data_IF_992240751414
#
_entry.id   IF_992240751414
#
_cell.length_a   1.000
_cell.length_b   1.000
_cell.length_c   1.000
_cell.angle_alpha   90.00
_cell.angle_beta   90.00
_cell.angle_gamma   90.00
#
_symmetry.space_group_name_H-M   'P 1'
#
loop_
_entity.id
_entity.type
_entity.pdbx_description
1 polymer ?
#
# COMPACT_ATOMS: atom_id res chain seq x y z
N UNK A 1 21.34 2.19 -22.29
CA UNK A 1 20.69 2.02 -20.84
C UNK A 1 20.35 2.94 -20.40
N UNK A 2 19.37 3.83 -19.74
CA UNK A 2 19.25 4.73 -19.42
C UNK A 2 19.54 4.77 -17.56
N UNK A 3 19.54 6.20 -16.85
CA UNK A 3 19.72 5.80 -15.27
C UNK A 3 18.80 5.69 -14.85
N UNK A 4 17.90 5.47 -15.44
CA UNK A 4 16.89 5.00 -14.21
C UNK A 4 16.09 3.28 -14.73
N UNK A 5 17.09 3.00 -15.85
CA UNK A 5 16.89 1.66 -15.94
C UNK A 5 18.03 0.86 -15.33
N UNK A 6 19.06 1.31 -14.84
CA UNK A 6 20.36 1.38 -14.27
C UNK A 6 20.21 0.97 -12.91
N UNK A 7 19.62 1.90 -12.29
CA UNK A 7 19.54 2.32 -10.86
C UNK A 7 18.57 0.99 -10.55
N UNK A 8 16.90 0.86 -11.27
CA UNK A 8 16.31 -0.28 -11.21
C UNK A 8 16.56 -1.62 -11.00
N UNK A 9 17.67 -1.70 -11.88
CA UNK A 9 18.47 -3.36 -12.39
C UNK A 9 19.02 -3.59 -11.02
N UNK A 10 20.12 -2.43 -10.17
CA UNK A 10 20.34 -2.60 -9.22
C UNK A 10 20.11 -2.46 -8.25
N UNK A 11 18.91 -2.12 -7.78
CA UNK A 11 17.71 -2.45 -6.47
C UNK A 11 17.09 -3.67 -6.66
N UNK A 12 16.95 -4.18 -7.98
CA UNK A 12 16.56 -5.62 -7.97
C UNK A 12 17.20 -6.46 -7.79
N UNK A 13 18.62 -6.45 -8.17
CA UNK A 13 19.35 -7.15 -7.75
C UNK A 13 19.46 -7.59 -6.50
N UNK A 14 19.09 -6.87 -5.09
CA UNK A 14 18.90 -7.20 -3.88
C UNK A 14 17.74 -8.01 -3.80
N UNK A 15 18.44 -8.95 -3.09
CA UNK A 15 16.63 -9.39 -2.71
C UNK A 15 16.31 -9.32 -1.64
N UNK A 16 15.95 -8.42 -1.21
CA UNK A 16 15.06 -7.42 -0.11
C UNK A 16 13.73 -8.02 0.42
N UNK A 17 13.74 -9.53 0.47
CA UNK A 17 12.17 -10.03 0.87
C UNK A 17 11.81 -9.23 2.01
N UNK A 18 10.56 -8.86 2.27
CA UNK A 18 10.43 -8.65 3.43
C UNK A 18 10.32 -9.00 4.94
N UNK A 19 10.98 -8.63 6.07
CA UNK A 19 11.45 -6.85 5.92
C UNK A 19 12.90 -6.25 5.91
N UNK A 20 13.47 -7.57 5.09
CA UNK A 20 15.18 -7.21 4.78
C UNK A 20 15.05 -5.98 3.71
N UNK A 21 16.26 -5.22 3.96
CA UNK A 21 16.20 -3.78 2.82
C UNK A 21 17.46 -4.52 1.60
N UNK A 22 18.71 -5.28 2.34
CA UNK A 22 19.17 -6.20 1.48
C UNK A 22 20.44 -4.53 1.06
N UNK A 23 20.63 -3.60 1.42
CA UNK A 23 21.46 -2.31 1.04
C UNK A 23 19.98 -1.53 -0.20
N UNK A 24 19.15 -1.86 -0.19
CA UNK A 24 18.75 -0.95 -1.18
C UNK A 24 18.73 0.70 -0.90
N UNK A 25 18.33 0.81 0.63
CA UNK A 25 17.88 2.34 0.53
C UNK A 25 19.89 2.71 0.83
N UNK A 26 20.74 2.13 1.12
CA UNK A 26 22.47 2.48 1.36
C UNK A 26 22.39 2.79 -0.50
N UNK A 27 22.08 2.44 -1.26
CA UNK A 27 22.26 2.97 -2.82
C UNK A 27 21.61 3.83 -2.80
N UNK A 28 20.12 4.33 -2.65
CA UNK A 28 19.47 5.35 -2.50
C UNK A 28 20.29 6.48 -1.78
N UNK A 29 20.52 6.31 -0.45
CA UNK A 29 21.36 7.23 0.24
C UNK A 29 22.55 7.59 -0.49
N UNK A 30 23.42 6.92 -1.34
CA UNK A 30 24.44 7.41 -1.79
C UNK A 30 24.20 8.21 -2.92
N UNK A 31 23.13 7.97 -3.34
CA UNK A 31 22.77 8.79 -4.62
C UNK A 31 22.62 10.62 -4.31
N UNK A 32 21.12 10.31 -3.63
CA UNK A 32 20.97 11.31 -2.81
C UNK A 32 21.87 12.29 -2.19
N UNK A 33 22.61 11.11 -1.20
CA UNK A 33 24.09 12.53 -0.72
C UNK A 33 24.27 12.85 -1.53
N UNK A 34 25.01 13.15 -2.37
CA UNK A 34 25.33 13.40 -3.83
C UNK A 34 24.95 14.89 -4.35
N UNK A 35 23.85 15.20 -4.12
CA UNK A 35 22.87 16.11 -4.82
C UNK A 35 22.53 16.78 -3.40
N UNK A 36 22.92 16.79 -2.17
CA UNK A 36 22.91 17.63 -1.06
C UNK A 36 21.73 17.30 -0.33
N UNK A 37 21.13 15.61 -0.38
CA UNK A 37 20.09 15.46 0.97
C UNK A 37 21.02 14.93 2.00
N UNK A 38 20.36 15.78 3.20
CA UNK A 38 20.97 15.14 4.43
C UNK A 38 20.01 13.86 4.86
N UNK A 39 20.84 12.73 4.73
CA UNK A 39 20.73 11.08 5.15
C UNK A 39 20.30 11.17 6.50
N UNK A 40 19.45 10.20 6.97
CA UNK A 40 18.86 9.92 8.32
C UNK A 40 18.41 8.45 8.29
N UNK A 41 19.26 7.62 8.39
CA UNK A 41 18.59 5.71 8.57
C UNK A 41 17.78 5.75 10.02
N UNK A 42 16.36 5.21 9.82
CA UNK A 42 16.05 5.49 11.16
C UNK A 42 15.71 3.83 11.17
N UNK A 43 16.21 3.21 12.24
CA UNK A 43 16.11 1.60 12.24
C UNK A 43 15.11 1.44 13.52
N UNK A 44 14.45 0.81 13.00
CA UNK A 44 13.41 0.16 14.71
C UNK A 44 13.16 -1.39 14.48
N UNK A 45 13.37 -1.94 15.49
CA UNK A 45 13.54 -3.46 15.32
C UNK A 45 14.67 -4.08 14.33
N UNK A 46 13.37 -5.15 13.54
CA UNK A 46 14.48 -5.59 12.55
C UNK A 46 13.63 -4.68 10.94
N UNK A 47 13.36 -3.75 11.16
CA UNK A 47 12.67 -2.96 10.13
C UNK A 47 14.00 -1.51 9.75
N UNK A 48 14.39 -1.68 8.54
CA UNK A 48 15.37 -0.71 8.20
C UNK A 48 14.32 0.71 7.29
N UNK A 49 14.69 1.81 7.24
CA UNK A 49 13.97 2.96 7.36
C UNK A 49 14.98 4.08 6.75
N UNK A 50 14.75 5.11 5.93
CA UNK A 50 15.40 6.03 5.42
C UNK A 50 14.57 7.66 5.46
N UNK A 51 15.05 8.27 6.22
CA UNK A 51 14.35 9.49 5.94
C UNK A 51 15.72 10.16 5.15
N UNK A 52 15.65 11.13 4.03
CA UNK A 52 16.86 11.59 3.66
C UNK A 52 15.84 12.93 2.99
N UNK A 53 16.33 14.20 3.33
CA UNK A 53 15.91 15.49 3.47
C UNK A 53 16.77 16.83 2.70
N UNK A 54 16.48 17.30 1.51
CA UNK A 54 17.12 18.49 1.08
C UNK A 54 16.30 19.61 1.16
N UNK A 55 16.79 20.98 1.29
CA UNK A 55 16.26 22.15 2.28
C UNK A 55 15.76 21.84 4.08
N UNK A 56 15.86 23.13 3.76
CA UNK A 56 14.95 23.30 5.80
C UNK A 56 13.42 24.39 5.69
N UNK A 57 13.39 24.75 4.35
CA UNK A 57 12.69 25.40 4.55
C UNK A 57 11.19 24.81 3.76
N UNK A 58 9.56 25.36 4.57
CA UNK A 58 8.89 24.79 3.55
C UNK A 58 8.23 25.39 2.33
N UNK A 59 7.34 25.04 1.71
CA UNK A 59 6.41 23.21 1.90
C UNK A 59 7.55 22.60 1.43
N UNK A 60 7.31 20.89 2.26
CA UNK A 60 7.90 19.81 2.09
C UNK A 60 7.30 19.17 1.09
N UNK A 61 7.70 18.76 0.12
CA UNK A 61 7.64 17.62 -0.72
C UNK A 61 7.99 16.68 -0.56
N UNK A 62 7.24 14.87 -0.40
CA UNK A 62 7.87 14.20 -0.14
C UNK A 62 7.49 12.87 -1.14
N UNK A 63 8.94 12.46 -1.66
CA UNK A 63 8.61 10.63 -2.06
C UNK A 63 8.24 9.59 -0.91
N UNK A 64 7.40 8.66 -1.04
CA UNK A 64 7.06 7.72 -0.09
C UNK A 64 7.35 6.69 -1.19
N UNK A 65 7.70 5.64 -0.47
CA UNK A 65 7.58 3.72 -0.79
C UNK A 65 8.70 3.19 -0.52
N UNK A 66 8.43 1.74 -0.33
CA UNK A 66 9.18 0.77 -0.30
C UNK A 66 10.52 0.06 -0.68
N UNK A 67 11.28 -0.71 -0.14
CA UNK A 67 11.95 -1.58 -0.83
C UNK A 67 12.32 -2.86 -0.34
N UNK A 68 11.48 -3.48 0.28
CA UNK A 68 11.35 -4.45 0.27
C UNK A 68 10.24 -5.22 -0.26
N UNK A 69 9.91 -6.61 -1.02
CA UNK A 69 9.36 -7.19 -1.91
C UNK A 69 8.65 -8.35 -1.20
N UNK A 70 7.25 -8.76 -2.02
CA UNK A 70 7.02 -10.10 -1.50
C UNK A 70 7.88 -11.40 -1.77
N UNK A 71 7.80 -12.66 -1.41
CA UNK A 71 8.34 -13.64 -1.84
C UNK A 71 8.45 -14.10 -3.69
N UNK A 72 9.48 -14.33 -3.77
CA UNK A 72 9.62 -14.64 -5.41
C UNK A 72 8.72 -15.83 -5.65
N UNK A 73 8.21 -16.43 -4.99
CA UNK A 73 7.48 -17.92 -5.26
C UNK A 73 8.01 -18.95 -5.72
N UNK A 74 7.71 -20.19 -6.74
CA UNK A 74 8.50 -21.56 -7.00
C UNK A 74 9.39 -20.34 -8.33
N UNK A 75 10.37 -20.59 -7.59
CA UNK A 75 11.83 -20.26 -8.91
C UNK A 75 11.88 -21.21 -10.07
N UNK A 76 11.20 -22.14 -10.11
CA UNK A 76 11.21 -23.02 -11.69
C UNK A 76 10.06 -22.13 -12.54
N UNK A 77 9.32 -21.41 -11.78
CA UNK A 77 8.21 -21.27 -12.76
C UNK A 77 8.51 -19.45 -13.47
N UNK A 78 9.28 -19.01 -12.95
CA UNK A 78 10.26 -17.75 -13.24
C UNK A 78 10.59 -18.02 -14.77
N UNK A 79 10.57 -17.40 -15.54
CA UNK A 79 11.43 -17.26 -16.76
C UNK A 79 12.77 -16.73 -16.98
N UNK A 80 13.08 -15.70 -15.91
CA UNK A 80 14.72 -15.52 -15.49
C UNK A 80 14.61 -15.78 -13.96
N UNK A 81 15.62 -15.88 -13.52
CA UNK A 81 15.90 -15.35 -12.43
C UNK A 81 15.11 -13.70 -11.39
N UNK A 82 14.27 -14.13 -10.50
CA UNK A 82 13.88 -13.07 -9.53
C UNK A 82 14.83 -12.00 -9.87
N UNK A 83 15.56 -11.99 -9.09
CA UNK A 83 16.77 -11.00 -8.90
C UNK A 83 17.74 -11.04 -9.72
N UNK A 84 17.70 -11.31 -10.96
CA UNK A 84 18.46 -11.04 -12.09
C UNK A 84 17.95 -10.31 -12.88
N UNK A 85 18.14 -9.29 -12.42
CA UNK A 85 17.11 -8.11 -13.55
C UNK A 85 17.48 -8.63 -15.11
N UNK A 86 16.90 -8.59 -16.30
CA UNK A 86 16.70 -9.08 -17.40
C UNK A 86 15.75 -8.10 -18.03
N UNK A 87 16.20 -7.45 -19.05
CA UNK A 87 15.35 -6.78 -20.40
C UNK A 87 15.19 -7.77 -21.70
N UNK A 88 14.04 -7.64 -22.02
CA UNK A 88 13.65 -8.71 -23.02
C UNK A 88 12.73 -8.45 -23.86
N UNK A 89 12.82 -7.83 -25.46
CA UNK A 89 11.33 -7.10 -25.91
C UNK A 89 11.28 -6.16 -25.10
N UNK A 90 12.42 -5.12 -24.96
CA UNK A 90 11.60 -3.34 -23.74
C UNK A 90 10.91 -3.98 -22.69
N UNK A 91 11.16 -5.42 -21.98
CA UNK A 91 10.21 -5.31 -20.94
C UNK A 91 11.21 -6.10 -19.81
N UNK A 92 11.50 -5.30 -18.40
CA UNK A 92 12.78 -5.60 -17.58
C UNK A 92 11.80 -6.43 -16.60
N UNK A 93 12.37 -7.39 -16.35
CA UNK A 93 11.73 -8.87 -15.52
C UNK A 93 12.80 -9.07 -14.30
N UNK A 94 12.02 -8.84 -13.35
CA UNK A 94 12.45 -8.95 -11.70
C UNK A 94 11.52 -9.06 -10.93
N UNK A 95 11.57 -8.96 -9.15
CA UNK A 95 10.98 -9.06 -8.57
C UNK A 95 11.03 -7.61 -7.82
N UNK A 96 10.04 -7.05 -7.32
CA UNK A 96 9.78 -5.82 -7.04
C UNK A 96 9.88 -4.83 -8.45
N UNK A 97 10.17 -5.32 -9.83
CA UNK A 97 10.19 -4.55 -10.89
C UNK A 97 9.16 -3.14 -10.85
N UNK A 98 8.18 -3.76 -10.74
CA UNK A 98 6.78 -2.86 -10.78
C UNK A 98 6.13 -2.70 -9.27
N UNK A 99 6.82 -3.31 -8.56
CA UNK A 99 6.44 -3.07 -6.67
C UNK A 99 7.41 -3.43 -5.88
N UNK A 100 8.03 -2.28 -5.88
CA UNK A 100 7.71 -0.63 -6.37
C UNK A 100 9.36 -0.23 -6.77
N UNK A 101 10.40 -1.46 -6.86
CA UNK A 101 11.71 -0.91 -6.97
C UNK A 101 12.16 0.24 -8.57
N UNK A 102 11.03 -0.23 -9.42
CA UNK A 102 11.17 0.65 -10.60
C UNK A 102 10.79 2.20 -10.05
N UNK A 103 9.82 2.32 -9.70
CA UNK A 103 9.16 3.96 -9.15
C UNK A 103 10.30 4.51 -7.91
N UNK A 104 10.78 3.52 -7.62
CA UNK A 104 12.40 4.43 -6.67
C UNK A 104 13.16 4.73 -7.40
N UNK A 105 13.79 3.86 -8.21
CA UNK A 105 14.74 4.95 -9.26
C UNK A 105 14.10 5.44 -10.72
N UNK A 106 12.75 5.65 -10.90
CA UNK A 106 12.62 7.17 -11.35
C UNK A 106 12.35 8.00 -10.61
N UNK A 107 12.20 7.99 -9.23
CA UNK A 107 11.88 9.14 -8.46
C UNK A 107 13.47 9.49 -8.28
N UNK A 108 14.50 8.67 -8.18
CA UNK A 108 16.10 9.41 -7.53
C UNK A 108 16.67 10.09 -9.15
N UNK A 109 16.46 9.26 -9.88
CA UNK A 109 16.48 10.14 -11.01
C UNK A 109 15.90 11.41 -11.46
N UNK A 110 14.70 11.69 -11.18
CA UNK A 110 13.84 12.72 -11.40
C UNK A 110 14.51 13.45 -10.20
N UNK A 111 14.67 13.23 -9.54
CA UNK A 111 15.46 14.49 -8.42
C UNK A 111 16.73 14.98 -8.64
N UNK A 112 17.03 13.92 -9.27
CA UNK A 112 18.51 14.12 -9.42
C UNK A 112 18.71 15.11 -11.03
N UNK A 113 17.55 14.71 -11.80
CA UNK A 113 17.76 16.06 -12.85
C UNK A 113 16.82 17.57 -12.14
N UNK A 114 15.67 17.49 -11.72
CA UNK A 114 15.09 18.86 -10.94
C UNK A 114 16.38 19.20 -10.46
N UNK A 115 17.39 18.93 -9.57
CA UNK A 115 18.16 19.58 -9.22
C UNK A 115 19.28 20.14 -9.58
N UNK A 116 19.61 19.47 -10.42
CA UNK A 116 20.65 20.02 -11.65
C UNK A 116 20.44 21.21 -12.32
N UNK A 117 18.81 21.20 -12.91
CA UNK A 117 18.32 22.09 -13.56
C UNK A 117 17.85 23.18 -12.49
N UNK A 118 17.13 22.81 -11.67
CA UNK A 118 16.36 24.06 -10.54
C UNK A 118 17.27 23.91 -9.00
N UNK A 119 18.61 24.33 -8.82
CA UNK A 119 19.71 24.49 -7.63
C UNK A 119 19.25 25.11 -6.81
N UNK A 120 18.47 25.92 -7.06
CA UNK A 120 17.79 27.24 -5.83
C UNK A 120 16.40 27.06 -5.86
N UNK A 121 15.87 25.98 -6.10
CA UNK A 121 14.18 25.67 -5.88
C UNK A 121 13.81 26.35 -4.83
N UNK A 122 12.37 26.01 -4.77
CA UNK A 122 11.80 26.89 -3.57
C UNK A 122 11.31 25.52 -2.41
N UNK A 123 11.36 25.60 -1.43
CA UNK A 123 10.77 24.25 -0.65
C UNK A 123 11.89 23.59 -0.35
N UNK A 124 11.51 22.09 0.45
CA UNK A 124 12.18 20.90 0.79
C UNK A 124 11.90 19.96 -0.04
N UNK A 125 12.57 19.05 -0.38
CA UNK A 125 12.42 17.58 -1.02
C UNK A 125 12.76 16.91 -0.16
N UNK A 126 12.09 15.43 0.34
CA UNK A 126 12.65 14.36 1.32
C UNK A 126 12.00 13.08 0.35
N UNK A 127 12.83 12.17 0.95
CA UNK A 127 12.52 10.15 0.71
C UNK A 127 11.95 9.74 2.23
N UNK A 128 11.07 9.85 2.43
CA UNK A 128 10.96 8.25 3.83
C UNK A 128 10.52 6.82 2.83
N UNK A 129 11.50 6.20 2.91
CA UNK A 129 11.86 4.78 2.42
C UNK A 129 11.68 3.88 3.85
N UNK A 130 10.82 2.77 3.21
CA UNK A 130 10.72 1.57 4.67
C UNK A 130 11.12 0.39 3.59
N UNK A 131 11.84 -0.48 4.43
CA UNK A 131 11.38 -1.99 4.38
C UNK A 131 10.70 -2.93 5.23
N UNK A 132 9.44 -2.43 5.30
CA UNK A 132 8.27 -2.95 5.82
C UNK A 132 6.78 -2.71 5.43
N UNK A 133 6.32 -2.49 4.01
CA UNK A 133 5.50 -1.94 3.39
C UNK A 133 4.48 -3.11 3.01
N UNK A 134 5.27 -4.40 2.79
CA UNK A 134 4.67 -6.00 2.34
C UNK A 134 4.67 -6.76 3.62
N UNK A 135 4.79 -5.95 4.78
CA UNK A 135 5.20 -7.12 5.93
C UNK A 135 4.13 -6.91 6.91
N UNK A 136 4.22 -6.91 8.32
CA UNK A 136 3.34 -7.02 9.27
C UNK A 136 2.90 -4.64 9.68
N UNK A 137 3.82 -4.10 8.90
CA UNK A 137 3.59 -2.35 8.34
C UNK A 137 3.35 -2.14 10.31
N UNK A 138 4.36 -2.67 11.25
CA UNK A 138 5.01 -2.07 12.47
C UNK A 138 5.56 -1.43 12.94
N UNK A 139 7.02 -1.58 12.06
CA UNK A 139 8.07 -1.10 12.16
C UNK A 139 8.45 0.07 10.71
N UNK A 140 7.86 0.12 10.17
CA UNK A 140 7.84 0.98 9.04
C UNK A 140 7.64 1.99 8.93
N UNK A 141 6.91 3.41 8.33
CA UNK A 141 6.57 4.12 7.64
C UNK A 141 5.36 4.79 9.15
N UNK A 142 4.86 4.40 9.98
CA UNK A 142 4.03 4.40 10.83
C UNK A 142 5.19 4.96 12.12
N UNK A 143 6.24 4.44 12.33
CA UNK A 143 7.27 4.74 13.04
C UNK A 143 8.11 6.01 13.04
N UNK A 144 8.22 6.19 11.35
CA UNK A 144 8.75 7.20 10.98
C UNK A 144 8.11 8.38 11.02
N UNK A 145 6.72 8.15 10.49
CA UNK A 145 5.82 9.73 11.00
C UNK A 145 5.38 9.93 12.17
N UNK A 146 5.19 9.16 12.97
CA UNK A 146 5.75 8.94 14.82
C UNK A 146 6.25 9.94 14.82
N UNK A 147 7.87 9.90 14.27
CA UNK A 147 9.25 10.65 15.29
C UNK A 147 9.22 12.45 14.37
N UNK A 148 8.76 12.26 12.93
CA UNK A 148 8.67 13.19 12.02
C UNK A 148 7.69 14.15 13.10
N UNK A 149 6.51 13.36 13.51
CA UNK A 149 5.37 14.38 13.96
C UNK A 149 5.83 14.71 15.58
N UNK A 150 6.37 14.27 15.89
CA UNK A 150 6.98 15.03 17.61
C UNK A 150 8.06 16.01 17.43
N UNK A 151 8.85 15.84 16.20
CA UNK A 151 9.81 16.80 15.52
C UNK A 151 9.00 18.16 15.13
N UNK A 152 7.55 18.22 14.65
CA UNK A 152 6.51 19.00 14.06
C UNK A 152 6.97 19.22 12.75
N UNK A 153 8.05 18.34 12.05
CA UNK A 153 8.44 17.96 10.81
C UNK A 153 7.24 18.14 9.68
N UNK A 154 6.54 18.48 8.83
CA UNK A 154 5.53 18.52 8.26
C UNK A 154 5.65 18.31 7.08
N UNK A 155 5.15 17.27 6.28
CA UNK A 155 5.18 16.91 5.05
C UNK A 155 3.93 17.37 4.72
N UNK A 156 3.79 18.42 3.50
CA UNK A 156 2.73 19.46 2.51
C UNK A 156 1.99 18.29 1.88
N UNK A 157 3.22 17.58 0.49
CA UNK A 157 2.60 17.06 -0.63
C UNK A 157 3.64 15.77 -0.21
N UNK A 158 3.15 14.62 -0.94
CA UNK A 158 3.56 13.38 -0.65
C UNK A 158 3.14 12.76 -1.97
N UNK A 159 3.86 12.03 -2.58
CA UNK A 159 4.09 10.86 -3.89
C UNK A 159 4.29 9.58 -3.12
N UNK A 160 3.41 8.34 -2.89
CA UNK A 160 3.95 7.23 -3.19
C UNK A 160 4.21 6.61 -4.39
N UNK A 161 4.84 5.84 -4.31
CA UNK A 161 4.97 5.24 -6.23
C UNK A 161 4.83 3.72 -6.22
N UNK A 162 3.64 3.52 -5.76
CA UNK A 162 2.48 2.45 -5.75
C UNK A 162 2.29 1.90 -7.19
N UNK A 163 2.18 0.90 -7.70
CA UNK A 163 1.55 0.85 -8.98
C UNK A 163 0.42 0.90 -8.87
N UNK A 164 0.02 2.23 -9.07
CA UNK A 164 -1.17 3.04 -9.69
C UNK A 164 -2.00 2.54 -11.15
N UNK A 165 -1.06 3.01 -12.03
CA UNK A 165 -1.57 2.53 -13.55
C UNK A 165 -1.86 1.55 -13.94
N UNK A 166 -2.90 1.48 -15.15
CA UNK A 166 -3.67 -0.38 -15.56
C UNK A 166 -3.11 -0.32 -16.79
N UNK A 167 -3.11 0.41 -17.74
CA UNK A 167 -2.82 -0.07 -19.32
C UNK A 167 -1.33 0.46 -19.74
N UNK A 168 -1.78 2.24 -19.82
CA UNK A 168 -0.54 2.60 -20.08
C UNK A 168 -0.12 3.81 -18.62
N UNK A 169 1.02 3.89 -18.09
CA UNK A 169 1.84 4.48 -16.87
C UNK A 169 1.39 5.64 -17.16
N UNK A 170 0.61 6.18 -15.93
CA UNK A 170 0.21 7.39 -15.78
C UNK A 170 -1.45 7.75 -15.82
N UNK A 171 -1.73 6.22 -16.70
CA UNK A 171 -3.51 6.27 -16.87
C UNK A 171 -3.96 6.49 -15.90
N UNK A 172 -3.53 6.10 -14.48
CA UNK A 172 -4.64 6.53 -13.35
C UNK A 172 -3.55 6.99 -12.32
N UNK A 173 -4.09 8.11 -11.15
CA UNK A 173 -3.74 8.12 -10.15
C UNK A 173 -4.42 8.01 -8.97
N UNK A 174 -4.09 7.13 -7.90
CA UNK A 174 -4.80 7.39 -6.79
C UNK A 174 -4.54 8.21 -5.95
N UNK A 175 -5.90 8.80 -5.94
CA UNK A 175 -6.19 10.36 -5.65
C UNK A 175 -6.32 10.07 -3.79
N UNK A 176 -6.49 8.86 -3.44
CA UNK A 176 -7.39 7.87 -2.01
C UNK A 176 -7.25 6.24 -1.78
N UNK A 177 -7.45 5.90 -0.68
CA UNK A 177 -8.04 4.65 -0.62
C UNK A 177 -9.19 4.41 0.48
N UNK A 178 -9.45 3.09 -0.07
CA UNK A 178 -10.37 2.79 1.11
C UNK A 178 -9.77 2.20 2.81
N UNK A 179 -10.16 2.48 3.56
CA UNK A 179 -10.13 1.74 4.71
C UNK A 179 -10.15 0.18 4.57
N UNK A 180 -9.75 -0.34 5.68
CA UNK A 180 -9.34 -1.66 5.35
C UNK A 180 -9.51 -2.22 7.12
N UNK A 181 -10.43 -2.75 7.46
CA UNK A 181 -10.38 -3.46 8.81
C UNK A 181 -11.04 -4.54 8.53
N UNK A 182 -10.08 -5.68 9.55
CA UNK A 182 -10.49 -7.15 10.01
C UNK A 182 -11.41 -7.39 10.97
N UNK A 183 -12.28 -8.37 10.97
CA UNK A 183 -12.92 -8.91 12.43
C UNK A 183 -12.27 -10.59 12.35
N UNK A 184 -11.47 -10.96 13.59
CA UNK A 184 -11.75 -12.21 13.68
C UNK A 184 -12.55 -12.82 14.68
N UNK A 185 -13.52 -13.27 14.43
CA UNK A 185 -15.01 -14.02 15.45
C UNK A 185 -14.73 -15.53 15.28
N UNK A 186 -14.39 -15.66 17.03
CA UNK A 186 -15.20 -17.06 17.36
C UNK A 186 -16.38 -17.04 18.29
N UNK A 187 -17.13 -17.80 17.96
CA UNK A 187 -18.25 -18.33 17.80
C UNK A 187 -18.66 -19.32 19.00
N UNK A 188 -18.77 -19.40 20.13
CA UNK A 188 -18.93 -20.72 20.67
C UNK A 188 -20.23 -21.16 21.40
N UNK A 189 -20.15 -22.53 21.44
CA UNK A 189 -21.01 -23.88 21.45
C UNK A 189 -20.62 -24.56 22.48
N UNK A 190 -21.31 -26.29 22.05
CA UNK A 190 -21.06 -27.00 23.25
C UNK A 190 -21.01 -28.20 22.02
N UNK A 191 -19.64 -29.03 21.82
CA UNK A 191 -19.17 -30.27 21.12
C UNK A 191 -20.18 -31.43 21.40
N UNK A 192 -20.49 -32.05 20.92
CA UNK A 192 -21.24 -33.35 21.10
C UNK A 192 -21.50 -34.09 19.63
N UNK A 193 -22.35 -35.09 20.02
CA UNK A 193 -22.24 -36.21 19.14
C UNK A 193 -23.56 -36.00 18.62
N UNK A 194 -23.55 -35.82 16.59
CA UNK A 194 -24.76 -35.58 16.27
C UNK A 194 -25.97 -36.57 16.46
N UNK A 195 -25.83 -37.41 16.98
CA UNK A 195 -26.83 -38.30 17.21
C UNK A 195 -27.81 -37.51 18.14
N UNK A 196 -27.27 -37.33 19.01
CA UNK A 196 -28.20 -35.89 20.47
C UNK A 196 -27.60 -34.68 20.44
N UNK A 197 -28.25 -33.92 19.08
CA UNK A 197 -28.18 -32.86 19.10
C UNK A 197 -28.70 -31.89 20.13
N UNK A 198 -29.76 -32.26 21.12
CA UNK A 198 -30.30 -32.07 22.36
C UNK A 198 -29.53 -31.84 23.73
N UNK A 199 -27.86 -32.47 23.55
CA UNK A 199 -26.94 -32.25 24.10
C UNK A 199 -25.50 -31.18 24.19
N UNK A 200 -25.98 -30.55 22.88
CA UNK A 200 -24.70 -30.28 22.36
C UNK A 200 -25.46 -28.91 21.78
N UNK A 201 -24.57 -27.74 21.38
CA UNK A 201 -24.93 -26.58 21.12
C UNK A 201 -23.93 -26.41 19.52
N UNK A 202 -24.76 -26.26 18.55
CA UNK A 202 -24.14 -26.35 16.86
C UNK A 202 -23.85 -24.65 16.98
N UNK A 203 -22.32 -24.50 17.04
CA UNK A 203 -22.20 -22.97 16.75
C UNK A 203 -22.39 -22.45 14.88
N UNK A 204 -21.85 -23.52 14.37
CA UNK A 204 -22.45 -23.05 12.49
C UNK A 204 -23.88 -22.96 12.76
N UNK A 205 -24.51 -23.82 13.14
CA UNK A 205 -26.46 -23.41 12.20
C UNK A 205 -26.44 -22.20 13.62
N UNK A 206 -25.99 -21.66 14.86
CA UNK A 206 -26.49 -19.96 15.09
C UNK A 206 -25.70 -19.33 14.46
N UNK A 207 -24.91 -19.76 13.59
CA UNK A 207 -23.75 -18.35 13.58
C UNK A 207 -24.45 -18.41 12.23
N UNK A 208 -24.71 -18.83 11.27
CA UNK A 208 -25.12 -19.34 10.14
C UNK A 208 -26.34 -17.94 9.33
N UNK A 209 -27.26 -17.41 10.41
CA UNK A 209 -28.35 -16.46 9.92
C UNK A 209 -27.29 -15.35 10.06
N UNK A 210 -26.50 -14.61 11.43
CA UNK A 210 -25.73 -14.17 11.33
C UNK A 210 -24.84 -13.47 10.35
N UNK A 211 -24.07 -14.42 10.21
CA UNK A 211 -23.19 -14.28 8.65
C UNK A 211 -23.66 -14.30 7.36
N UNK A 212 -25.20 -14.72 7.26
CA UNK A 212 -26.16 -14.46 6.05
C UNK A 212 -26.67 -12.76 5.80
N UNK A 213 -26.97 -12.25 7.27
CA UNK A 213 -27.34 -10.97 7.04
C UNK A 213 -26.41 -9.74 7.20
N UNK A 214 -24.91 -10.30 7.79
CA UNK A 214 -23.69 -9.36 7.49
C UNK A 214 -23.48 -9.32 6.33
N UNK A 215 -23.64 -10.45 5.18
CA UNK A 215 -23.07 -10.60 3.60
C UNK A 215 -24.25 -10.05 3.05
N UNK A 216 -25.84 -9.72 3.49
CA UNK A 216 -26.93 -9.26 2.53
C UNK A 216 -26.81 -7.81 3.45
N UNK A 217 -26.17 -7.42 4.20
CA UNK A 217 -26.00 -5.69 4.47
C UNK A 217 -25.46 -4.77 3.51
N UNK A 218 -26.32 -3.87 3.19
CA UNK A 218 -25.96 -2.64 2.78
C UNK A 218 -25.13 -1.92 3.53
N UNK A 219 -23.69 -1.49 3.84
CA UNK A 219 -23.14 -0.81 5.02
C UNK A 219 -23.02 0.86 4.07
N UNK A 220 -22.90 0.70 2.98
CA UNK A 220 -23.52 2.68 2.47
C UNK A 220 -23.49 2.12 0.92
N UNK A 221 -23.80 3.36 0.09
CA UNK A 221 -23.85 3.24 -1.16
C UNK A 221 -22.81 4.08 -1.71
N UNK A 222 -21.70 4.42 -0.94
CA UNK A 222 -20.33 4.99 -1.26
C UNK A 222 -20.49 6.17 -1.81
N UNK A 223 -19.45 7.05 -2.28
CA UNK A 223 -19.82 8.75 -3.24
C UNK A 223 -19.65 8.78 -4.37
N UNK A 224 -18.97 9.99 -4.27
CA UNK A 224 -18.42 10.58 -5.83
C UNK A 224 -17.21 9.91 -5.99
N UNK A 225 -16.41 9.45 -5.25
CA UNK A 225 -14.68 9.03 -5.03
C UNK A 225 -14.78 7.82 -4.90
N UNK A 226 -15.70 7.12 -4.21
CA UNK A 226 -15.18 5.75 -3.46
C UNK A 226 -16.49 4.86 -3.65
N UNK A 227 -16.41 3.59 -4.31
CA UNK A 227 -17.49 2.82 -4.03
C UNK A 227 -18.18 2.64 -3.08
N UNK A 228 -19.21 1.95 -2.57
CA UNK A 228 -19.61 1.07 -1.71
C UNK A 228 -18.76 0.99 -0.92
N UNK A 229 -19.17 0.90 0.32
CA UNK A 229 -18.47 -0.55 1.90
C UNK A 229 -18.84 -1.79 1.15
N UNK A 230 -17.83 -2.40 0.93
CA UNK A 230 -18.09 -4.08 1.19
C UNK A 230 -17.52 -4.68 2.09
N UNK A 231 -18.01 -5.70 2.64
CA UNK A 231 -17.62 -7.17 3.43
C UNK A 231 -17.71 -7.90 2.93
N UNK A 232 -16.68 -9.20 3.22
CA UNK A 232 -15.98 -10.42 2.56
C UNK A 232 -15.84 -11.46 3.98
N UNK A 233 -16.47 -12.68 4.19
CA UNK A 233 -16.06 -13.91 4.97
C UNK A 233 -14.63 -13.67 3.93
N UNK A 234 -13.51 -14.12 4.81
CA UNK A 234 -12.13 -14.55 4.18
C UNK A 234 -11.73 -16.32 4.21
N UNK A 235 -12.27 -16.57 5.64
CA UNK A 235 -11.89 -18.01 6.29
C UNK A 235 -12.88 -17.96 7.11
N UNK A 236 -13.44 -19.25 7.09
CA UNK A 236 -14.06 -19.98 7.87
C UNK A 236 -14.08 -21.55 8.13
N UNK A 237 -13.95 -21.95 9.39
CA UNK A 237 -12.85 -23.18 9.82
C UNK A 237 -13.99 -23.41 11.46
N UNK A 238 -14.58 -24.55 11.26
CA UNK A 238 -14.80 -25.62 12.60
C UNK A 238 -14.31 -27.33 12.38
N UNK A 239 -15.07 -27.46 13.36
CA UNK A 239 -15.38 -28.83 13.22
C UNK A 239 -13.50 -29.67 13.41
N UNK A 240 -14.01 -31.01 13.83
CA UNK A 240 -12.63 -32.05 13.95
C UNK A 240 -12.37 -33.03 12.62
N UNK A 241 -12.92 -32.28 11.71
CA UNK A 241 -12.89 -33.43 10.37
C UNK A 241 -13.77 -34.78 10.83
N UNK A 242 -14.69 -35.07 11.61
CA UNK A 242 -15.26 -36.22 11.99
C UNK A 242 -16.47 -35.68 11.55
N UNK A 243 -17.31 -36.90 10.62
CA UNK A 243 -18.72 -36.22 10.61
C UNK A 243 -19.79 -36.53 11.45
N UNK A 244 -19.71 -37.06 12.78
CA UNK A 244 -20.45 -37.49 13.32
C UNK A 244 -20.26 -36.78 15.12
N UNK A 245 -19.38 -35.43 14.59
CA UNK A 245 -19.16 -34.76 15.77
C UNK A 245 -19.70 -33.21 15.98
N UNK A 246 -20.65 -32.78 16.24
CA UNK A 246 -20.63 -31.46 16.07
C UNK A 246 -19.72 -30.46 16.48
N UNK A 247 -19.25 -29.43 16.28
CA UNK A 247 -18.06 -28.52 16.62
C UNK A 247 -18.65 -27.85 18.21
N UNK A 248 -17.74 -27.85 18.64
CA UNK A 248 -17.44 -26.77 20.03
C UNK A 248 -17.51 -25.25 19.34
N UNK A 249 -16.90 -24.82 18.66
CA UNK A 249 -16.60 -23.83 17.98
C UNK A 249 -16.68 -23.09 16.50
N UNK A 250 -16.69 -21.94 16.09
CA UNK A 250 -16.26 -22.05 14.80
C UNK A 250 -15.78 -20.26 14.83
N UNK A 251 -14.85 -20.72 13.89
CA UNK A 251 -13.74 -19.36 13.66
C UNK A 251 -14.08 -18.69 12.09
N UNK A 252 -14.34 -17.11 12.15
CA UNK A 252 -14.65 -16.72 11.29
C UNK A 252 -13.88 -15.31 11.27
N UNK A 253 -12.98 -15.27 10.05
CA UNK A 253 -12.14 -14.35 9.62
C UNK A 253 -12.76 -13.39 8.41
N UNK A 254 -13.06 -11.81 8.74
CA UNK A 254 -14.17 -11.24 7.62
C UNK A 254 -13.07 -9.82 7.62
N UNK A 255 -13.52 -9.49 6.60
CA UNK A 255 -12.35 -7.94 6.30
C UNK A 255 -13.49 -6.67 5.44
N UNK A 256 -13.49 -5.81 6.06
CA UNK A 256 -13.90 -4.35 5.50
C UNK A 256 -12.98 -3.84 4.17
N UNK A 257 -13.54 -3.22 2.92
CA UNK A 257 -12.58 -2.17 2.62
C UNK A 257 -14.02 -0.95 2.55
N UNK A 258 -13.44 -0.27 3.25
CA UNK A 258 -14.95 0.70 3.56
C UNK A 258 -14.44 2.15 3.21
N UNK A 259 -15.42 2.94 2.91
CA UNK A 259 -15.58 4.70 2.22
C UNK A 259 -15.44 5.25 2.81
N UNK A 260 -15.20 6.52 3.08
CA UNK A 260 -15.36 8.06 3.91
C UNK A 260 -16.77 7.99 4.30
N UNK A 261 -17.86 7.47 3.92
CA UNK A 261 -19.14 7.53 4.68
C UNK A 261 -19.87 6.87 5.77
N UNK A 262 -18.19 5.90 6.32
CA UNK A 262 -18.03 5.02 7.62
C UNK A 262 -16.58 5.27 8.56
N UNK A 263 -17.39 5.03 9.59
CA UNK A 263 -16.01 5.17 10.67
C UNK A 263 -15.69 3.65 10.56
N UNK A 264 -14.31 3.35 11.38
CA UNK A 264 -14.13 1.91 12.12
C UNK A 264 -14.86 1.35 13.03
N UNK A 265 -15.49 2.64 14.18
CA UNK A 265 -16.17 2.30 14.74
C UNK A 265 -17.59 2.14 14.74
N UNK A 266 -18.13 3.04 13.66
CA UNK A 266 -19.11 2.61 13.06
C UNK A 266 -19.43 1.01 12.47
N UNK A 267 -18.14 0.60 11.83
CA UNK A 267 -18.61 -0.79 11.70
C UNK A 267 -18.49 -2.04 12.65
N UNK A 268 -17.58 -1.27 13.50
CA UNK A 268 -17.00 -2.39 14.89
C UNK A 268 -18.85 -2.02 15.83
N UNK A 269 -19.58 -1.44 15.86
CA UNK A 269 -20.68 -0.63 16.75
C UNK A 269 -21.70 -1.74 15.54
N UNK A 270 -21.69 -1.78 14.51
CA UNK A 270 -23.17 -2.38 13.77
C UNK A 270 -22.89 -3.77 13.24
N UNK A 271 -21.56 -4.44 13.39
CA UNK A 271 -21.43 -6.14 13.21
C UNK A 271 -21.67 -6.57 15.00
N UNK A 272 -21.26 -5.60 15.58
CA UNK A 272 -21.57 -6.27 17.35
C UNK A 272 -22.81 -6.19 17.82
N UNK A 273 -23.68 -5.05 17.01
CA UNK A 273 -25.38 -5.23 17.23
C UNK A 273 -25.86 -6.49 16.23
N UNK A 274 -25.19 -6.88 15.40
CA UNK A 274 -26.05 -7.70 14.46
C UNK A 274 -25.78 -9.01 14.99
N UNK A 275 -24.48 -9.45 15.94
CA UNK A 275 -24.06 -10.60 16.31
C UNK A 275 -24.74 -11.00 17.32
N UNK A 276 -25.13 -9.73 18.37
CA UNK A 276 -25.89 -9.58 19.51
C UNK A 276 -27.41 -9.65 18.89
N UNK A 277 -28.17 -8.83 18.06
CA UNK A 277 -28.81 -9.16 17.86
C UNK A 277 -29.78 -10.86 17.62
N UNK A 278 -28.47 -11.71 17.21
CA UNK A 278 -29.04 -13.43 16.89
C UNK A 278 -28.10 -14.22 18.25
N UNK A 279 -28.10 -13.41 19.08
CA UNK A 279 -27.82 -14.11 20.36
C UNK A 279 -26.80 -14.69 20.52
N UNK A 280 -25.56 -14.75 19.92
CA UNK A 280 -24.04 -15.62 19.61
C UNK A 280 -23.37 -15.25 21.62
N UNK A 281 -22.73 -16.20 21.65
CA UNK A 281 -21.92 -16.55 22.11
C UNK A 281 -20.43 -15.92 21.69
N UNK A 282 -19.74 -15.02 21.66
CA UNK A 282 -18.61 -14.94 20.86
C UNK A 282 -17.59 -13.90 21.75
N UNK A 283 -16.57 -14.69 20.72
CA UNK A 283 -15.77 -13.26 21.11
C UNK A 283 -15.52 -12.73 19.67
N UNK A 284 -14.87 -11.28 19.54
CA UNK A 284 -14.38 -10.63 18.42
C UNK A 284 -13.02 -9.79 18.82
N UNK A 285 -12.13 -9.65 17.55
CA UNK A 285 -11.06 -9.34 17.84
C UNK A 285 -11.03 -8.60 16.40
N UNK A 286 -10.24 -6.76 16.35
CA UNK A 286 -10.48 -6.36 15.43
C UNK A 286 -8.89 -5.81 14.79
N UNK A 287 -8.62 -5.85 13.64
CA UNK A 287 -7.48 -5.17 13.41
C UNK A 287 -7.92 -4.38 12.45
N UNK A 288 -7.06 -2.91 12.60
CA UNK A 288 -7.57 -1.93 11.49
C UNK A 288 -6.35 -1.24 10.96
N UNK A 289 -5.97 -1.97 9.44
CA UNK A 289 -4.99 -1.83 8.81
C UNK A 289 -4.41 -0.53 8.40
N UNK A 290 -5.49 0.18 8.61
CA UNK A 290 -6.10 1.79 8.01
C UNK A 290 -7.06 2.34 7.87
N UNK A 291 -7.03 3.95 8.09
CA UNK A 291 -8.34 4.51 7.80
C UNK A 291 -8.13 4.72 5.91
N UNK A 292 -9.72 5.35 5.75
CA UNK A 292 -9.92 5.90 4.26
C UNK A 292 -9.17 7.18 3.96
N UNK A 293 -8.32 7.31 3.54
CA UNK A 293 -7.85 9.24 2.80
C UNK A 293 -8.58 9.51 2.06
N UNK A 294 -8.84 10.87 1.25
CA UNK A 294 -9.16 11.35 -0.11
C UNK A 294 -8.06 12.86 -0.39
N UNK A 295 -7.50 13.26 -1.45
CA UNK A 295 -6.99 14.25 -1.78
C UNK A 295 -7.65 14.40 -2.94
N UNK A 296 -8.61 15.21 -2.61
CA UNK A 296 -9.84 15.49 -3.70
C UNK A 296 -9.28 16.46 -4.85
N UNK A 297 -8.81 17.77 -4.17
CA UNK A 297 -8.25 18.86 -4.60
C UNK A 297 -6.82 19.58 -4.09
N UNK A 298 -6.20 20.24 -4.79
CA UNK A 298 -5.08 20.56 -4.23
C UNK A 298 -3.85 21.13 -5.09
N UNK A 299 -2.91 21.10 -4.82
CA UNK A 299 -1.87 21.77 -5.44
C UNK A 299 -0.74 20.20 -6.17
N UNK A 300 -0.89 19.42 -5.48
CA UNK A 300 -0.75 18.25 -5.73
C UNK A 300 -0.93 17.52 -7.07
N UNK A 301 -2.06 17.24 -6.82
CA UNK A 301 -3.21 16.25 -7.62
C UNK A 301 -3.36 17.38 -9.16
N UNK A 302 -4.02 18.66 -8.79
CA UNK A 302 -3.40 19.62 -10.31
C UNK A 302 -1.41 19.85 -10.86
N UNK A 303 -0.65 19.43 -10.10
CA UNK A 303 1.09 19.70 -10.34
C UNK A 303 0.74 18.04 -11.20
N UNK A 304 0.17 16.65 -10.39
CA UNK A 304 0.77 15.64 -11.01
C UNK A 304 -0.31 15.32 -12.19
N UNK A 305 -1.55 15.69 -12.37
CA UNK A 305 -2.23 15.69 -13.53
C UNK A 305 -1.96 16.31 -14.64
N UNK A 306 -1.47 17.92 -14.75
CA UNK A 306 -0.62 18.63 -15.86
C UNK A 306 0.39 17.49 -16.14
N UNK A 307 1.34 17.32 -15.25
CA UNK A 307 2.37 16.77 -15.56
C UNK A 307 2.19 15.66 -16.36
N UNK A 308 1.41 14.52 -16.10
CA UNK A 308 0.94 13.84 -17.00
C UNK A 308 0.57 13.27 -18.11
N UNK A 309 -0.19 14.58 -18.37
CA UNK A 309 -1.05 15.24 -19.60
C UNK A 309 0.29 15.76 -20.44
N UNK A 310 1.19 16.59 -19.98
CA UNK A 310 2.39 16.81 -20.28
C UNK A 310 3.22 15.77 -21.07
N UNK A 311 3.43 14.33 -20.72
CA UNK A 311 3.87 13.17 -20.82
C UNK A 311 3.15 12.52 -21.96
N UNK A 312 2.34 12.05 -21.29
CA UNK A 312 1.00 11.12 -22.19
C UNK A 312 0.18 11.98 -23.50
N UNK A 313 -0.20 12.94 -22.99
CA UNK A 313 -1.31 13.66 -23.28
C UNK A 313 -2.61 13.64 -23.65
N UNK A 314 -2.46 12.62 -22.22
CA UNK A 314 -3.93 12.27 -21.67
C UNK A 314 -4.33 13.01 -20.56
N UNK A 315 -5.38 13.01 -19.73
CA UNK A 315 -5.69 13.30 -18.59
C UNK A 315 -5.99 11.84 -17.72
N UNK A 316 -5.21 11.57 -17.00
CA UNK A 316 -5.50 10.27 -15.93
C UNK A 316 -6.72 10.44 -15.14
N UNK A 317 -6.78 9.05 -15.39
CA UNK A 317 -8.41 8.85 -13.99
C UNK A 317 -8.02 9.11 -12.74
N UNK A 318 -8.68 10.01 -12.22
CA UNK A 318 -8.53 9.66 -10.16
C UNK A 318 -9.59 8.74 -10.02
N UNK A 319 -8.83 7.73 -9.21
CA UNK A 319 -9.47 6.32 -8.35
C UNK A 319 -9.13 6.12 -6.94
N UNK A 320 -10.13 5.56 -6.13
CA UNK A 320 -9.47 5.19 -4.76
C UNK A 320 -9.99 3.46 -4.54
N UNK A 321 -9.45 2.71 -5.46
CA UNK A 321 -10.00 1.82 -5.84
C UNK A 321 -8.56 0.87 -5.65
N UNK A 322 -8.37 -0.69 -5.42
CA UNK A 322 -7.76 -1.62 -5.35
C UNK A 322 -7.13 -1.71 -3.27
N UNK A 323 -5.66 -2.22 -2.88
CA UNK A 323 -5.00 -2.42 -2.40
C UNK A 323 -5.14 -1.31 -1.32
N UNK A 324 -4.68 -1.37 -0.05
CA UNK A 324 -3.97 -0.15 0.98
C UNK A 324 -2.83 0.09 0.29
N UNK A 325 -2.03 1.68 0.85
CA UNK A 325 -0.06 1.74 0.79
C UNK A 325 0.00 2.57 1.97
N UNK A 326 1.29 2.55 2.36
CA UNK A 326 1.79 3.68 3.47
C UNK A 326 1.25 5.08 3.13
N UNK A 327 0.30 5.31 2.23
CA UNK A 327 0.03 6.76 2.05
C UNK A 327 -0.72 7.06 3.21
N UNK A 328 -1.83 5.45 3.64
CA UNK A 328 -3.05 5.41 4.83
C UNK A 328 -2.00 5.85 5.75
N UNK A 329 -1.05 6.46 6.40
CA UNK A 329 -0.36 6.74 7.30
C UNK A 329 0.51 8.09 7.51
N UNK A 330 0.59 8.36 5.82
CA UNK A 330 1.23 9.52 5.52
C UNK A 330 -0.03 10.76 5.48
N UNK A 331 -1.62 10.51 4.95
CA UNK A 331 -2.69 11.48 5.00
C UNK A 331 -3.37 11.71 6.09
N UNK A 332 -2.86 11.10 7.07
CA UNK A 332 -3.67 11.32 8.56
C UNK A 332 -3.06 12.58 9.42
N UNK A 333 -1.86 12.82 8.53
CA UNK A 333 -0.89 13.75 9.35
C UNK A 333 -1.15 15.48 8.74
N UNK A 334 -2.39 14.98 7.67
CA UNK A 334 -2.21 16.42 6.84
C UNK A 334 -1.76 17.03 5.60
N UNK A 335 -1.37 15.69 4.71
CA UNK A 335 -0.99 15.87 3.92
C UNK A 335 -1.51 15.59 2.64
N UNK A 336 -1.45 16.41 1.90
CA UNK A 336 -1.67 15.75 0.66
C UNK A 336 -0.78 14.56 -0.08
N UNK A 337 -1.46 13.68 -0.16
CA UNK A 337 -0.87 12.24 -0.94
C UNK A 337 -1.83 11.19 -2.09
N UNK A 338 -1.18 11.25 -3.19
CA UNK A 338 -1.48 10.89 -3.97
C UNK A 338 -0.95 9.51 -4.32
N UNK A 339 -0.90 8.59 -4.91
CA UNK A 339 -0.03 7.45 -5.80
C UNK A 339 -0.32 7.15 -7.04
N UNK A 340 1.25 7.20 -7.76
CA UNK A 340 1.07 7.49 -8.95
C UNK A 340 2.57 6.53 -9.36
N UNK A 341 2.43 5.17 -9.85
CA UNK A 341 3.34 4.61 -10.28
C UNK A 341 3.25 3.75 -11.52
N UNK A 342 4.05 2.58 -11.88
CA UNK A 342 3.99 1.90 -12.82
C UNK A 342 2.40 0.98 -13.24
N UNK A 343 2.28 0.38 -14.29
CA UNK A 343 1.77 -0.59 -14.59
C UNK A 343 1.35 -1.94 -13.55
N UNK A 344 0.27 -1.66 -12.89
CA UNK A 344 -0.15 -3.26 -12.03
C UNK A 344 -0.49 -4.54 -12.09
N UNK A 345 -0.08 -4.64 -13.50
CA UNK A 345 -0.53 -6.24 -14.39
C UNK A 345 -0.02 -7.47 -13.54
N UNK A 346 1.31 -7.12 -12.98
CA UNK A 346 2.06 -8.04 -12.51
C UNK A 346 3.02 -8.20 -11.58
N UNK A 347 2.06 -7.54 -10.61
CA UNK A 347 2.28 -7.22 -9.09
C UNK A 347 2.21 -8.54 -8.23
N UNK A 348 3.02 -8.98 -7.46
CA UNK A 348 2.93 -10.08 -6.69
C UNK A 348 2.89 -11.40 -7.66
N UNK A 349 3.03 -11.70 -8.79
CA UNK A 349 2.76 -12.41 -9.50
C UNK A 349 4.41 -12.99 -9.75
N UNK A 350 4.53 -14.05 -10.20
CA UNK A 350 5.79 -14.83 -10.94
C UNK A 350 5.67 -14.35 -12.46
N UNK A 351 7.51 -13.87 -12.40
CA UNK A 351 7.14 -12.99 -14.02
C UNK A 351 7.45 -11.83 -13.60
N UNK A 352 7.14 -10.50 -12.83
CA UNK A 352 7.09 -9.61 -12.30
C UNK A 352 7.43 -9.14 -13.07
N UNK A 353 7.42 -7.65 -13.75
CA UNK A 353 7.54 -6.98 -15.11
C UNK A 353 7.19 -5.68 -15.35
N UNK A 354 8.16 -4.56 -15.96
CA UNK A 354 7.64 -3.90 -16.33
C UNK A 354 8.18 -3.26 -18.20
N UNK A 355 7.28 -2.36 -18.36
CA UNK A 355 7.63 -1.91 -19.61
C UNK A 355 9.47 -1.00 -19.18
N UNK A 356 10.51 -0.82 -19.72
CA UNK A 356 11.54 -0.69 -19.60
C UNK A 356 11.33 1.16 -19.67
N UNK A 357 10.78 1.51 -20.96
CA UNK A 357 10.64 2.59 -21.13
C UNK A 357 9.85 3.79 -20.12
N UNK A 358 8.59 3.23 -19.88
CA UNK A 358 7.66 3.13 -18.69
C UNK A 358 8.20 3.51 -17.19
N UNK A 359 9.32 3.31 -17.11
CA UNK A 359 10.18 3.94 -15.92
C UNK A 359 10.79 5.49 -16.15
N UNK A 360 11.24 5.24 -17.41
CA UNK A 360 11.65 6.81 -17.72
C UNK A 360 10.74 7.89 -18.08
N UNK A 361 9.38 7.44 -18.60
CA UNK A 361 8.43 8.19 -18.71
C UNK A 361 7.71 8.42 -17.05
N UNK A 362 7.81 7.95 -16.05
CA UNK A 362 7.53 7.73 -14.94
C UNK A 362 8.47 8.80 -14.29
N UNK A 363 9.78 8.87 -14.68
CA UNK A 363 10.47 9.76 -14.28
C UNK A 363 10.17 11.45 -14.41
N UNK A 364 9.96 11.08 -15.82
CA UNK A 364 9.63 12.67 -16.53
C UNK A 364 8.50 12.99 -15.90
N UNK A 365 7.31 12.18 -15.58
CA UNK A 365 6.15 12.88 -14.49
C UNK A 365 6.58 13.40 -13.63
N UNK A 366 7.66 12.31 -12.64
CA UNK A 366 8.07 13.07 -11.18
C UNK A 366 8.71 14.24 -11.15
N UNK A 367 9.88 14.42 -12.27
CA UNK A 367 10.20 15.78 -12.55
C UNK A 367 9.42 16.75 -12.57
N UNK A 368 8.04 16.98 -13.38
CA UNK A 368 7.31 17.25 -14.23
C UNK A 368 6.61 18.06 -12.84
N UNK A 369 6.28 17.20 -12.30
CA UNK A 369 5.31 17.85 -10.53
C UNK A 369 6.12 18.59 -9.93
N UNK A 370 7.65 17.52 -9.65
CA UNK A 370 8.54 18.96 -8.48
C UNK A 370 8.49 20.28 -9.57
N UNK A 371 8.64 20.20 -10.58
CA UNK A 371 8.97 21.71 -11.35
C UNK A 371 7.81 22.23 -11.15
N UNK A 372 6.26 22.02 -11.07
CA UNK A 372 5.57 22.96 -10.71
C UNK A 372 4.94 23.51 -9.35
N UNK A 373 5.77 22.63 -8.67
CA UNK A 373 5.39 22.68 -6.91
C UNK A 373 6.41 24.02 -6.32
N UNK A 374 8.10 23.45 -7.09
CA UNK A 374 8.93 23.50 -6.27
C UNK A 374 10.21 24.73 -7.45
N UNK A 375 9.25 24.86 -8.39
CA UNK A 375 10.97 25.67 -9.50
C UNK A 375 10.39 27.42 -9.02
#
# INVERSE_FOLDING_TARGET
MSDVIALAKDLIRRPSVTPLDEGCQTLMAERLARIGFVIEPMVFEDTTNLWARRGSEGPLFCFAGHTDVVPAGPLDKWHTPPFEPTIKDGVLYGRGAADMKGSLASMVVAVERFVAEHPDHTGSIAFLITSDEEGPFINGTTRVIDTLEARNEKIRWCIVGEPSSTAVVGDVVKNGRRGSITGDLLVRGVQGHVAYPHLADNPIHKAAPALAELAATVWDEGNAYFPPTSFQIANISAGTGASNVIPGELQVQFNFRFSTELTDMDIRERVEALLDKHGLDYQLSWTLSGQPFLTDTGALLDAAVAAIEAVNGQRPALLTTGGTSDGRFIAPTGAEVIELGPVNATIHKVNECVKADDLDLLADMYQGVLERLLA
#
